data_IF_201181265435
#
_entry.id   IF_201181265435
#
_cell.length_a   1.000
_cell.length_b   1.000
_cell.length_c   1.000
_cell.angle_alpha   90.00
_cell.angle_beta   90.00
_cell.angle_gamma   90.00
#
_symmetry.space_group_name_H-M   'P 1'
#
loop_
_entity.id
_entity.type
_entity.pdbx_description
1 polymer ?
#
# COMPACT_ATOMS: atom_id res chain seq x y z
N UNK A 1 13.43 9.74 19.70
CA UNK A 1 12.49 8.87 19.79
C UNK A 1 11.33 9.29 18.38
N UNK A 2 11.03 7.97 17.93
CA UNK A 2 10.20 7.81 16.97
C UNK A 2 9.15 9.11 16.74
N UNK A 3 8.96 10.11 16.02
CA UNK A 3 7.70 10.76 16.74
C UNK A 3 6.35 10.32 16.22
N UNK A 4 6.07 8.72 15.85
CA UNK A 4 4.82 8.04 15.47
C UNK A 4 5.28 6.68 16.25
N UNK A 5 5.81 6.48 16.81
CA UNK A 5 5.74 5.32 18.28
C UNK A 5 5.40 4.04 17.24
N UNK A 6 6.09 4.04 16.83
CA UNK A 6 5.92 2.82 15.45
C UNK A 6 4.33 2.70 14.47
N UNK A 7 3.85 3.72 14.39
CA UNK A 7 2.48 3.45 13.84
C UNK A 7 2.93 3.64 12.17
N UNK A 8 2.32 2.77 11.05
CA UNK A 8 2.68 3.42 9.88
C UNK A 8 1.86 3.80 9.05
N UNK A 9 2.37 5.40 8.63
CA UNK A 9 1.89 6.46 8.32
C UNK A 9 1.48 6.32 6.24
N UNK A 10 2.24 5.85 6.11
CA UNK A 10 3.06 5.62 4.72
C UNK A 10 3.08 4.10 4.17
N UNK A 11 2.43 4.07 2.81
CA UNK A 11 2.80 2.43 1.98
C UNK A 11 3.39 2.76 0.63
N UNK A 12 4.37 2.01 0.10
CA UNK A 12 4.29 2.11 -0.93
C UNK A 12 4.08 0.40 -1.64
N UNK A 13 3.37 0.52 -2.46
CA UNK A 13 3.13 -0.54 -3.09
C UNK A 13 3.93 -0.82 -4.75
N UNK A 14 4.74 -1.41 -4.69
CA UNK A 14 5.00 -1.72 -5.98
C UNK A 14 4.79 -3.41 -6.59
N UNK A 15 4.24 -3.33 -7.76
CA UNK A 15 3.46 -4.15 -8.53
C UNK A 15 4.23 -4.37 -9.94
N UNK A 16 5.14 -5.15 -9.54
CA UNK A 16 5.87 -5.97 -10.57
C UNK A 16 5.56 -7.11 -11.81
N UNK A 17 3.75 -7.57 -11.02
CA UNK A 17 3.61 -8.46 -12.04
C UNK A 17 2.02 -8.28 -12.20
N UNK A 18 2.14 -8.15 -13.57
CA UNK A 18 0.27 -7.80 -14.48
C UNK A 18 -1.01 -8.85 -14.42
N UNK A 19 -0.73 -9.93 -13.25
CA UNK A 19 -1.84 -10.92 -13.67
C UNK A 19 -2.52 -10.42 -12.78
N UNK A 20 -4.12 -10.77 -12.82
CA UNK A 20 -4.97 -10.58 -12.75
C UNK A 20 -5.59 -10.38 -11.28
N UNK A 21 -4.78 -11.70 -10.96
CA UNK A 21 -4.70 -11.73 -9.15
C UNK A 21 -3.99 -10.69 -8.27
N UNK A 22 -2.71 -11.12 -9.17
CA UNK A 22 -1.75 -9.47 -8.55
C UNK A 22 -2.00 -8.06 -8.31
N UNK A 23 -2.75 -8.04 -9.52
CA UNK A 23 -3.17 -6.77 -9.49
C UNK A 23 -4.42 -6.55 -8.34
N UNK A 24 -5.75 -7.24 -8.31
CA UNK A 24 -6.31 -7.45 -7.60
C UNK A 24 -5.83 -7.57 -5.95
N UNK A 25 -5.20 -8.04 -5.48
CA UNK A 25 -4.55 -8.13 -4.55
C UNK A 25 -3.46 -6.80 -3.76
N UNK A 26 -2.84 -6.44 -5.00
CA UNK A 26 -1.89 -5.07 -4.52
C UNK A 26 -3.21 -3.82 -4.40
N UNK A 27 -4.61 -3.77 -5.32
CA UNK A 27 -5.56 -2.59 -5.26
C UNK A 27 -6.01 -2.78 -4.06
N UNK A 28 -6.53 -4.12 -3.35
CA UNK A 28 -7.85 -4.60 -2.13
C UNK A 28 -6.38 -3.70 -1.18
N UNK A 29 -5.18 -3.91 -0.92
CA UNK A 29 -4.29 -3.69 -0.43
C UNK A 29 -4.02 -1.94 -0.23
N UNK A 30 -4.40 -1.24 -1.06
CA UNK A 30 -3.67 -0.05 -1.39
C UNK A 30 -5.58 0.39 -1.10
N UNK A 31 -6.50 0.10 -0.94
CA UNK A 31 -7.84 0.53 -0.72
C UNK A 31 -7.77 0.17 0.51
N UNK A 32 -7.54 -0.79 1.60
CA UNK A 32 -7.29 -0.73 3.00
C UNK A 32 -6.42 0.01 3.69
N UNK A 33 -5.64 0.47 2.94
CA UNK A 33 -4.47 1.47 3.67
C UNK A 33 -4.76 2.68 3.81
N UNK A 34 -5.29 3.07 2.63
CA UNK A 34 -6.19 4.32 2.45
C UNK A 34 -7.28 4.16 3.57
N UNK A 35 -8.60 3.42 3.84
CA UNK A 35 -9.29 3.27 4.67
C UNK A 35 -9.00 3.26 6.38
N UNK A 36 -7.58 2.68 6.59
CA UNK A 36 -7.08 3.17 7.59
C UNK A 36 -6.45 4.55 7.92
N UNK A 37 -6.44 5.52 6.97
CA UNK A 37 -5.77 6.77 6.98
C UNK A 37 -4.79 6.67 6.33
N UNK A 38 -3.62 5.50 6.49
CA UNK A 38 -2.75 5.21 5.82
C UNK A 38 -2.38 5.71 3.82
N UNK A 39 -1.20 6.88 4.23
CA UNK A 39 -0.90 7.16 2.64
C UNK A 39 -0.89 6.15 1.93
N UNK A 40 -0.98 5.67 0.94
CA UNK A 40 -1.05 4.46 -0.04
C UNK A 40 -0.37 4.85 -1.45
N UNK A 41 0.62 4.85 -1.87
CA UNK A 41 1.27 5.04 -3.19
C UNK A 41 1.44 3.87 -3.86
N UNK A 42 1.14 3.97 -5.03
CA UNK A 42 1.33 2.62 -5.79
C UNK A 42 2.37 2.89 -6.73
N UNK A 43 3.26 2.28 -7.64
CA UNK A 43 4.27 2.22 -8.70
C UNK A 43 4.39 1.09 -9.54
N UNK A 44 4.18 0.55 -10.45
CA UNK A 44 3.63 0.03 -11.35
C UNK A 44 5.21 -0.44 -12.18
N UNK A 45 5.69 -1.28 -12.22
CA UNK A 45 7.37 -1.79 -12.99
C UNK A 45 7.06 -2.87 -14.06
#
# INVERSE_FOLDING_TARGET
>A
MNEFNGEVRKMMIILSKATLENVYAAFVLANGARMEGIEAEMFFT
#
